data_IF_586433875853
#
_entry.id   IF_586433875853
#
_cell.length_a   1.000
_cell.length_b   1.000
_cell.length_c   1.000
_cell.angle_alpha   90.00
_cell.angle_beta   90.00
_cell.angle_gamma   90.00
#
_symmetry.space_group_name_H-M   'P 1'
#
loop_
_entity.id
_entity.type
_entity.pdbx_description
1 polymer ?
#
# COMPACT_ATOMS: atom_id res chain seq x y z
N UNK A 1 -4.02 -22.10 12.38
CA UNK A 1 -4.82 -22.81 12.77
C UNK A 1 -4.82 -22.81 14.18
N UNK A 2 -3.77 -22.72 15.30
CA UNK A 2 -4.14 -23.25 16.45
C UNK A 2 -4.52 -21.85 17.02
N UNK A 3 -4.59 -20.25 16.82
CA UNK A 3 -6.04 -19.74 17.23
C UNK A 3 -7.02 -19.56 17.36
N UNK A 4 -7.36 -19.84 16.07
CA UNK A 4 -8.75 -20.41 15.91
C UNK A 4 -9.34 -21.25 16.99
N UNK A 5 -8.63 -22.13 16.50
CA UNK A 5 -9.11 -23.67 17.41
C UNK A 5 -9.47 -22.99 18.83
N UNK A 6 -8.34 -22.34 19.63
CA UNK A 6 -8.24 -21.87 20.94
C UNK A 6 -9.16 -20.90 21.46
N UNK A 7 -9.70 -19.91 20.86
CA UNK A 7 -10.49 -18.95 21.05
C UNK A 7 -11.31 -18.78 20.20
N UNK A 8 -11.85 -19.35 19.16
CA UNK A 8 -12.84 -19.20 18.44
C UNK A 8 -14.77 -19.44 19.31
N UNK A 9 -15.19 -18.79 19.37
CA UNK A 9 -16.56 -18.79 20.01
C UNK A 9 -17.61 -18.80 18.56
N UNK A 10 -18.85 -19.22 19.11
CA UNK A 10 -20.09 -18.72 18.51
C UNK A 10 -20.69 -17.73 18.87
N UNK A 11 -21.16 -17.21 17.98
CA UNK A 11 -21.84 -15.15 17.59
C UNK A 11 -21.32 -14.62 18.41
N UNK A 12 -19.36 -14.56 18.06
CA UNK A 12 -18.67 -13.37 17.88
C UNK A 12 -19.66 -11.95 17.47
N UNK A 13 -18.92 -10.89 18.32
CA UNK A 13 -19.30 -9.29 17.84
C UNK A 13 -18.33 -9.33 16.74
N UNK A 14 -18.75 -7.87 15.61
CA UNK A 14 -17.50 -7.82 14.72
C UNK A 14 -16.17 -7.49 15.10
N UNK A 15 -16.09 -6.53 16.21
CA UNK A 15 -14.72 -6.88 17.14
C UNK A 15 -13.85 -7.51 17.46
N UNK A 16 -14.80 -8.40 17.91
CA UNK A 16 -14.00 -10.24 18.32
C UNK A 16 -13.96 -10.84 17.53
N UNK A 17 -14.86 -10.94 16.28
CA UNK A 17 -13.76 -11.55 15.00
C UNK A 17 -12.70 -11.26 14.38
N UNK A 18 -12.51 -9.66 14.22
CA UNK A 18 -11.54 -8.68 13.85
C UNK A 18 -10.29 -9.23 14.63
N UNK A 19 -10.49 -8.91 15.75
CA UNK A 19 -9.32 -8.87 16.74
C UNK A 19 -8.82 -11.31 16.84
N UNK A 20 -9.94 -11.60 16.42
CA UNK A 20 -9.68 -13.22 16.55
C UNK A 20 -8.46 -13.42 14.98
N UNK A 21 -9.07 -13.46 14.06
CA UNK A 21 -8.67 -13.25 13.17
C UNK A 21 -7.19 -12.24 13.04
N UNK A 22 -6.85 -10.81 13.39
CA UNK A 22 -5.60 -10.40 13.41
C UNK A 22 -5.06 -10.96 14.13
N UNK A 23 -4.67 -11.50 15.48
CA UNK A 23 -4.57 -12.47 16.24
C UNK A 23 -3.48 -13.56 15.54
N UNK A 24 -4.99 -14.19 14.92
CA UNK A 24 -4.30 -15.53 13.86
C UNK A 24 -3.20 -15.52 12.78
N UNK A 25 -3.37 -14.11 11.91
CA UNK A 25 -2.71 -14.23 10.76
C UNK A 25 -1.56 -13.41 11.28
N UNK A 26 -1.37 -12.47 12.83
CA UNK A 26 -0.37 -12.39 13.32
C UNK A 26 0.72 -13.31 13.77
N UNK A 27 0.30 -14.21 14.26
CA UNK A 27 0.78 -15.93 14.69
C UNK A 27 1.56 -16.15 13.19
N UNK A 28 0.90 -16.30 12.75
CA UNK A 28 0.83 -16.65 10.63
C UNK A 28 2.60 -15.59 10.60
N UNK A 29 2.42 -14.40 10.65
CA UNK A 29 3.28 -13.69 10.56
C UNK A 29 4.70 -13.73 11.27
N UNK A 30 4.40 -14.00 12.28
CA UNK A 30 5.43 -14.60 13.62
C UNK A 30 6.65 -15.65 14.21
N UNK A 31 5.40 -16.96 13.24
CA UNK A 31 5.84 -18.01 13.32
C UNK A 31 6.12 -18.96 12.28
N UNK A 32 5.51 -18.69 11.14
CA UNK A 32 6.10 -19.32 9.48
C UNK A 32 6.88 -17.75 9.00
N UNK A 33 7.86 -18.41 8.27
CA UNK A 33 8.64 -18.06 6.99
C UNK A 33 8.13 -17.64 5.91
N UNK A 34 7.27 -18.43 5.27
CA UNK A 34 6.62 -17.35 4.08
C UNK A 34 5.56 -16.29 4.45
N UNK A 35 5.48 -16.06 5.55
CA UNK A 35 4.34 -15.31 6.43
C UNK A 35 5.25 -13.82 6.71
N UNK A 36 4.19 -12.76 6.16
CA UNK A 36 5.62 -11.39 7.01
C UNK A 36 4.11 -10.37 6.68
N UNK A 37 5.22 -9.16 7.09
CA UNK A 37 4.48 -7.83 6.99
C UNK A 37 3.23 -6.99 7.56
N UNK A 38 2.00 -7.12 6.96
CA UNK A 38 1.33 -6.22 7.78
C UNK A 38 -0.14 -7.41 7.63
N UNK A 39 -1.23 -7.01 8.58
CA UNK A 39 -2.37 -7.65 8.47
C UNK A 39 -3.45 -6.29 7.44
N UNK A 40 -4.11 -6.98 6.28
CA UNK A 40 -4.81 -6.73 5.71
C UNK A 40 -6.15 -7.13 6.35
N UNK A 41 -7.60 -6.30 6.84
CA UNK A 41 -9.19 -7.26 6.97
C UNK A 41 -10.23 -7.12 6.30
N UNK A 42 -10.76 -7.59 5.89
CA UNK A 42 -11.85 -7.49 5.11
C UNK A 42 -13.44 -7.36 5.63
N UNK A 43 -14.12 -6.89 6.40
CA UNK A 43 -15.56 -6.98 6.78
C UNK A 43 -16.51 -7.18 5.92
N UNK A 44 -17.35 -8.13 5.53
CA UNK A 44 -18.42 -8.35 5.09
C UNK A 44 -19.55 -8.57 5.95
N UNK A 45 -20.49 -7.55 5.86
CA UNK A 45 -21.84 -8.08 6.03
C UNK A 45 -22.98 -7.91 5.19
N UNK A 46 -24.48 -8.11 5.73
CA UNK A 46 -25.67 -8.32 5.06
C UNK A 46 -25.73 -6.69 4.22
N UNK A 47 -25.15 -5.58 4.89
CA UNK A 47 -25.25 -4.47 4.40
C UNK A 47 -23.95 -3.56 3.52
N UNK A 48 -23.09 -4.46 3.31
CA UNK A 48 -21.98 -3.88 2.77
C UNK A 48 -20.57 -4.43 2.99
N UNK A 49 -19.37 -3.93 2.45
CA UNK A 49 -18.19 -3.82 2.80
C UNK A 49 -17.15 -3.52 2.88
N UNK A 50 -16.26 -3.89 3.81
CA UNK A 50 -15.33 -2.57 4.42
C UNK A 50 -14.04 -3.40 4.13
N UNK A 51 -12.73 -2.48 3.68
CA UNK A 51 -11.62 -3.42 3.49
C UNK A 51 -10.76 -2.53 4.30
N UNK A 52 -9.98 -2.66 5.24
CA UNK A 52 -9.30 -2.44 6.33
C UNK A 52 -7.81 -2.95 5.99
N UNK A 53 -7.04 -1.92 5.10
CA UNK A 53 -6.06 -2.24 4.53
C UNK A 53 -4.77 -1.45 5.25
N UNK A 54 -3.79 -2.43 5.39
CA UNK A 54 -2.79 -2.01 6.67
C UNK A 54 -3.56 -2.02 8.05
N UNK A 55 -4.44 -2.60 8.33
CA UNK A 55 -4.88 -2.82 9.91
C UNK A 55 -4.01 -2.81 11.02
N UNK A 56 -2.86 -3.61 10.80
CA UNK A 56 -2.10 -3.77 11.73
C UNK A 56 -0.52 -4.06 11.16
N UNK A 57 0.41 -3.46 11.17
CA UNK A 57 1.37 -2.82 11.11
C UNK A 57 2.86 -3.58 12.12
N UNK A 58 2.95 -4.41 11.96
CA UNK A 58 3.61 -4.82 13.55
C UNK A 58 5.15 -4.89 13.12
N UNK A 59 5.32 -4.69 12.29
CA UNK A 59 6.75 -4.96 10.97
C UNK A 59 7.33 -3.70 10.41
N UNK A 60 7.28 -2.49 11.39
CA UNK A 60 7.87 -1.32 10.43
C UNK A 60 9.69 -1.35 10.79
N UNK A 61 9.94 -0.90 9.68
CA UNK A 61 11.24 -1.00 8.74
C UNK A 61 12.31 0.37 9.36
N UNK A 62 13.11 -0.15 10.30
CA UNK A 62 14.00 1.05 10.62
C UNK A 62 14.78 1.22 10.30
N UNK A 63 15.12 2.74 10.28
CA UNK A 63 16.25 3.97 10.04
C UNK A 63 17.11 3.15 9.46
N UNK A 64 17.86 2.90 8.56
CA UNK A 64 19.03 2.38 7.57
C UNK A 64 20.18 3.42 8.69
N UNK A 65 20.96 2.31 9.03
CA UNK A 65 22.20 3.46 10.03
C UNK A 65 23.39 4.30 8.87
N UNK A 66 23.24 3.77 7.84
CA UNK A 66 23.97 4.65 5.80
C UNK A 66 22.93 4.98 5.20
N UNK A 67 23.60 5.51 4.64
CA UNK A 67 23.19 6.63 3.54
C UNK A 67 23.82 5.69 1.92
N UNK A 68 23.32 5.40 1.48
CA UNK A 68 23.59 4.43 0.40
C UNK A 68 23.38 5.69 -0.85
N UNK A 69 23.11 6.83 -0.88
CA UNK A 69 23.10 7.31 -2.06
C UNK A 69 24.78 7.79 -2.70
N UNK A 70 25.13 7.30 -4.10
CA UNK A 70 26.48 7.63 -4.74
C UNK A 70 26.04 9.02 -5.27
N UNK A 71 27.65 9.41 -5.64
CA UNK A 71 27.91 10.48 -6.27
C UNK A 71 27.81 10.66 -7.38
N UNK A 72 27.29 11.82 -8.66
CA UNK A 72 27.27 11.47 -9.26
C UNK A 72 28.33 10.59 -10.65
N UNK A 73 28.22 10.21 -11.31
CA UNK A 73 29.30 9.80 -12.49
C UNK A 73 30.04 8.46 -12.00
N UNK A 74 29.37 7.77 -10.09
CA UNK A 74 30.06 6.53 -9.58
C UNK A 74 29.36 5.08 -11.15
N UNK A 75 28.38 5.70 -11.81
CA UNK A 75 28.56 4.43 -12.54
C UNK A 75 29.09 4.34 -13.84
N UNK A 76 29.61 3.54 -14.74
CA UNK A 76 30.40 3.35 -15.68
C UNK A 76 29.48 2.86 -16.77
N UNK A 77 29.33 3.86 -17.82
CA UNK A 77 28.34 3.66 -18.97
C UNK A 77 29.40 3.50 -20.40
N UNK A 78 28.89 2.78 -21.17
CA UNK A 78 29.52 2.42 -22.53
C UNK A 78 28.38 3.59 -23.53
N UNK A 79 27.18 3.86 -23.40
CA UNK A 79 26.73 4.82 -24.55
C UNK A 79 25.33 5.51 -23.76
N UNK A 80 25.46 6.48 -24.60
CA UNK A 80 24.63 7.28 -24.03
C UNK A 80 23.55 7.59 -25.21
N UNK A 81 21.95 7.79 -25.49
CA UNK A 81 21.20 7.79 -26.52
C UNK A 81 19.99 9.00 -25.80
N UNK A 82 19.70 9.56 -25.52
CA UNK A 82 18.66 11.05 -25.31
C UNK A 82 17.23 10.48 -26.03
N UNK A 83 16.69 10.54 -25.59
CA UNK A 83 15.29 10.17 -25.87
C UNK A 83 14.02 11.81 -25.54
N UNK A 84 13.89 12.19 -27.05
CA UNK A 84 12.90 13.32 -26.88
C UNK A 84 11.50 12.73 -26.70
N UNK A 85 10.62 12.72 -25.25
CA UNK A 85 8.94 12.44 -25.66
C UNK A 85 8.18 12.69 -26.21
N UNK A 86 8.48 14.27 -26.53
CA UNK A 86 7.61 15.03 -27.18
C UNK A 86 7.20 14.88 -28.13
N UNK A 87 6.26 13.80 -28.62
CA UNK A 87 5.96 13.59 -29.81
C UNK A 87 5.11 14.50 -30.83
N UNK A 88 4.51 15.45 -30.28
CA UNK A 88 3.78 16.24 -30.45
C UNK A 88 3.37 17.57 -29.90
N UNK A 89 3.30 18.56 -29.71
CA UNK A 89 2.79 19.90 -29.08
C UNK A 89 1.92 20.70 -29.88
N UNK A 90 1.07 20.24 -29.23
CA UNK A 90 -0.64 21.73 -29.88
C UNK A 90 -0.93 22.30 -29.22
N UNK A 91 -0.43 23.62 -29.50
CA UNK A 91 -0.33 24.76 -28.40
C UNK A 91 -1.74 25.68 -29.01
N UNK A 92 -2.98 25.00 -28.24
CA UNK A 92 -4.21 25.64 -28.33
C UNK A 92 -4.66 27.34 -27.91
N UNK A 93 -4.38 27.89 -28.39
CA UNK A 93 -4.96 29.87 -27.95
C UNK A 93 -6.03 29.74 -27.42
N UNK A 94 -6.18 29.86 -25.97
CA UNK A 94 -7.29 30.00 -25.36
C UNK A 94 -7.67 31.79 -25.62
N UNK A 95 -8.35 31.93 -26.54
CA UNK A 95 -9.19 32.98 -26.95
C UNK A 95 -10.35 33.24 -25.85
N UNK A 96 -9.86 34.70 -25.02
CA UNK A 96 -10.84 35.17 -24.15
C UNK A 96 -11.88 35.23 -24.98
N UNK A 97 -13.53 34.74 -24.15
CA UNK A 97 -14.18 35.87 -24.69
C UNK A 97 -14.47 37.13 -24.40
N UNK A 98 -14.95 37.59 -25.65
CA UNK A 98 -15.14 38.89 -25.69
C UNK A 98 -16.29 39.34 -25.13
N UNK A 99 -16.24 39.80 -23.71
CA UNK A 99 -17.76 40.21 -22.94
C UNK A 99 -18.24 40.98 -23.50
N UNK A 100 -19.33 41.08 -24.14
CA UNK A 100 -20.41 41.77 -25.19
C UNK A 100 -21.27 42.26 -24.05
N UNK A 101 -20.42 43.88 -24.12
CA UNK A 101 -21.62 44.70 -23.56
C UNK A 101 -22.91 45.36 -24.09
N UNK A 102 -24.02 45.08 -23.81
CA UNK A 102 -24.77 45.38 -24.15
C UNK A 102 -26.47 45.46 -22.76
#
# INVERSE_FOLDING_TARGET
MAIFESSWQPNMTREQALQLVTTAISAGIFNDLGSGSNVDACIITATGTEMLRNFVKPNERVEKERKYTFRRGATAWKSESIRKLIVNEQVTPVAGEAMDVS
#
